data_IF_774243799926
#
_entry.id   IF_774243799926
#
_cell.length_a   1.000
_cell.length_b   1.000
_cell.length_c   1.000
_cell.angle_alpha   90.00
_cell.angle_beta   90.00
_cell.angle_gamma   90.00
#
_symmetry.space_group_name_H-M   'P 1'
#
loop_
_entity.id
_entity.type
_entity.pdbx_description
1 polymer ?
#
# COMPACT_ATOMS: atom_id res chain seq x y z
N UNK A 1 8.22 -7.49 3.31
CA UNK A 1 8.47 -9.05 4.04
C UNK A 1 9.29 -9.35 3.82
N UNK A 2 10.37 -9.04 4.74
CA UNK A 2 11.92 -9.33 5.26
C UNK A 2 11.42 -10.86 5.97
N UNK A 3 10.82 -10.45 6.87
CA UNK A 3 10.40 -11.65 8.07
C UNK A 3 9.81 -13.23 7.15
N UNK A 4 9.29 -12.75 6.36
CA UNK A 4 8.52 -13.75 5.07
C UNK A 4 9.68 -14.17 4.43
N UNK A 5 10.88 -13.39 4.03
CA UNK A 5 12.04 -13.62 2.84
C UNK A 5 12.61 -14.79 4.17
N UNK A 6 13.39 -14.37 5.45
CA UNK A 6 13.95 -15.07 6.16
C UNK A 6 13.21 -16.32 6.95
N UNK A 7 12.52 -16.50 6.73
CA UNK A 7 11.59 -17.93 6.59
C UNK A 7 11.34 -18.56 5.73
N UNK A 8 11.42 -18.49 4.51
CA UNK A 8 11.04 -18.91 3.06
C UNK A 8 9.12 -18.64 2.58
N UNK A 9 8.46 -18.03 3.59
CA UNK A 9 7.29 -17.85 3.30
C UNK A 9 7.14 -16.38 2.34
N UNK A 10 6.39 -16.27 1.00
CA UNK A 10 5.70 -16.03 0.31
C UNK A 10 4.88 -14.74 0.94
N UNK A 11 4.36 -13.13 0.88
CA UNK A 11 5.35 -12.78 -0.65
C UNK A 11 6.40 -12.02 0.21
N UNK A 12 7.83 -11.25 -0.43
CA UNK A 12 8.67 -10.57 -0.45
C UNK A 12 8.91 -10.24 -1.57
N UNK A 13 9.49 -8.72 -1.46
CA UNK A 13 9.66 -7.98 -3.03
C UNK A 13 11.04 -7.17 -2.46
N UNK A 14 11.20 -6.88 -3.50
CA UNK A 14 12.92 -5.93 -3.90
C UNK A 14 12.01 -4.33 -4.31
N UNK A 15 12.31 -3.14 -3.17
CA UNK A 15 11.68 -1.95 -3.31
C UNK A 15 12.73 -1.33 -4.21
N UNK A 16 12.79 -0.21 -4.90
CA UNK A 16 13.25 0.91 -5.33
C UNK A 16 12.37 1.95 -6.25
N UNK A 17 13.03 3.33 -5.53
CA UNK A 17 11.98 4.65 -6.57
C UNK A 17 13.69 5.70 -5.83
N UNK A 18 13.09 6.11 -6.88
CA UNK A 18 13.98 7.63 -7.90
C UNK A 18 13.05 8.78 -7.45
N UNK A 19 13.75 10.00 -6.71
CA UNK A 19 12.97 11.00 -6.34
C UNK A 19 14.04 12.11 -6.65
N UNK A 20 13.69 12.71 -7.41
CA UNK A 20 14.13 14.42 -7.71
C UNK A 20 14.60 15.54 -6.43
N UNK A 21 14.12 15.44 -5.74
CA UNK A 21 13.61 16.14 -4.21
C UNK A 21 14.08 15.46 -3.03
N UNK A 22 14.00 14.49 -2.95
CA UNK A 22 13.87 14.05 -1.86
C UNK A 22 12.95 13.82 -0.91
N UNK A 23 11.56 13.66 -1.53
CA UNK A 23 10.19 13.57 -1.01
C UNK A 23 9.14 12.72 -1.84
N UNK A 24 8.44 12.32 -1.50
CA UNK A 24 7.31 11.39 -2.38
C UNK A 24 7.34 12.08 -3.08
N UNK A 25 6.54 13.23 -3.28
CA UNK A 25 6.00 13.80 -4.58
C UNK A 25 7.21 14.18 -5.60
N UNK A 26 8.32 14.36 -5.23
CA UNK A 26 9.32 14.10 -6.28
C UNK A 26 9.76 12.94 -6.78
N UNK A 27 8.94 11.55 -6.35
CA UNK A 27 9.34 10.37 -7.27
C UNK A 27 9.16 10.59 -8.57
N UNK A 28 10.02 9.70 -9.39
CA UNK A 28 10.49 10.16 -11.07
C UNK A 28 9.61 8.46 -11.60
N UNK A 29 10.34 7.84 -10.97
CA UNK A 29 10.46 6.19 -11.17
C UNK A 29 10.04 5.20 -10.21
N UNK A 30 9.53 4.05 -10.19
CA UNK A 30 9.36 3.10 -9.24
C UNK A 30 9.45 1.62 -9.72
N UNK A 31 10.53 0.77 -8.83
CA UNK A 31 9.99 -0.66 -9.01
C UNK A 31 9.46 -1.63 -8.01
N UNK A 32 8.46 -2.43 -8.07
CA UNK A 32 8.99 -3.16 -7.18
C UNK A 32 8.27 -4.88 -7.84
N UNK A 33 9.75 -5.77 -7.86
CA UNK A 33 9.83 -6.31 -7.96
C UNK A 33 9.48 -7.74 -6.84
N UNK A 34 8.92 -9.04 -7.11
CA UNK A 34 8.20 -10.20 -6.45
C UNK A 34 9.30 -10.93 -6.48
N UNK A 35 9.93 -11.63 -5.64
CA UNK A 35 11.42 -12.24 -5.42
C UNK A 35 11.07 -14.00 -5.75
N UNK A 36 9.71 -14.29 -5.66
CA UNK A 36 9.42 -15.86 -5.72
C UNK A 36 8.67 -16.03 -7.23
N UNK A 37 7.90 -15.13 -7.58
CA UNK A 37 7.31 -14.99 -8.96
C UNK A 37 8.30 -14.27 -9.87
N UNK A 38 9.05 -13.51 -9.84
CA UNK A 38 9.62 -12.66 -10.77
C UNK A 38 8.80 -11.27 -11.31
N UNK A 39 7.45 -11.31 -10.62
CA UNK A 39 6.76 -10.50 -11.07
C UNK A 39 7.04 -8.93 -10.65
N UNK A 40 7.34 -8.14 -11.76
CA UNK A 40 7.81 -6.69 -12.03
C UNK A 40 6.68 -5.68 -12.23
N UNK A 41 6.34 -4.84 -10.65
CA UNK A 41 5.52 -3.99 -11.05
C UNK A 41 6.59 -2.21 -11.38
N UNK A 42 5.99 -1.77 -12.02
CA UNK A 42 6.69 -0.25 -11.97
C UNK A 42 5.90 1.09 -13.01
N UNK A 43 6.14 2.20 -12.22
CA UNK A 43 6.12 3.14 -13.01
C UNK A 43 6.82 4.47 -13.28
N UNK A 44 6.35 4.65 -13.95
CA UNK A 44 7.04 6.52 -14.19
C UNK A 44 6.11 7.44 -14.18
N UNK A 45 6.67 8.73 -13.81
CA UNK A 45 5.98 10.10 -13.59
C UNK A 45 4.75 10.18 -14.74
N UNK A 46 3.19 10.50 -14.52
CA UNK A 46 2.95 10.28 -15.90
C UNK A 46 2.85 9.07 -16.56
N UNK A 47 3.49 8.16 -16.44
CA UNK A 47 3.37 7.10 -17.35
C UNK A 47 2.89 5.74 -16.98
N UNK A 48 1.59 6.15 -16.29
CA UNK A 48 0.98 4.97 -15.55
C UNK A 48 1.28 3.74 -14.87
N UNK A 49 1.79 2.94 -14.56
CA UNK A 49 1.61 1.61 -13.88
C UNK A 49 1.89 0.75 -15.06
N UNK A 50 2.66 -0.48 -14.48
CA UNK A 50 2.98 -1.51 -15.39
C UNK A 50 3.52 -2.72 -14.71
N UNK A 51 2.40 -3.90 -14.93
CA UNK A 51 2.81 -5.04 -14.37
C UNK A 51 3.83 -5.93 -15.38
N UNK A 52 4.49 -6.71 -15.74
CA UNK A 52 5.56 -7.04 -16.22
C UNK A 52 5.38 -6.66 -17.69
N UNK A 53 5.39 -5.23 -17.60
CA UNK A 53 5.80 -4.28 -19.17
C UNK A 53 3.94 -4.25 -19.46
N UNK A 54 3.33 -4.78 -18.83
CA UNK A 54 1.63 -4.46 -19.49
C UNK A 54 0.71 -3.85 -18.36
N UNK A 55 -0.05 -2.49 -19.29
CA UNK A 55 -0.44 -1.28 -18.15
C UNK A 55 -1.31 -2.26 -17.37
N UNK A 56 -1.55 -1.80 -16.02
CA UNK A 56 -2.38 -2.15 -15.04
C UNK A 56 -3.53 -0.87 -14.64
N UNK A 57 -4.66 -1.63 -13.68
CA UNK A 57 -5.65 -0.50 -13.19
C UNK A 57 -5.88 -0.78 -12.33
N UNK A 58 -6.10 -0.25 -11.29
CA UNK A 58 -6.93 -0.38 -9.75
C UNK A 58 -8.21 -1.25 -10.25
N UNK A 59 -9.29 -1.59 -9.36
CA UNK A 59 -10.31 -2.35 -9.13
C UNK A 59 -11.36 -1.62 -9.03
N UNK A 60 -12.44 -1.31 -10.14
CA UNK A 60 -13.50 -0.71 -9.62
C UNK A 60 -14.27 -1.01 -8.58
N UNK A 61 -14.74 0.43 -8.23
CA UNK A 61 -14.75 0.92 -6.83
C UNK A 61 -16.29 -0.28 -6.08
N UNK A 62 -15.56 -0.69 -5.16
CA UNK A 62 -16.36 -1.54 -3.60
C UNK A 62 -16.73 -0.86 -2.25
N UNK A 63 -17.75 -1.46 -1.83
CA UNK A 63 -17.45 -0.30 -0.64
C UNK A 63 -16.81 -1.50 0.48
N UNK A 64 -16.37 -1.14 1.53
CA UNK A 64 -15.40 -1.95 2.57
C UNK A 64 -16.19 -3.04 2.91
N UNK A 65 -17.59 -3.09 2.77
CA UNK A 65 -17.90 -4.43 3.15
C UNK A 65 -17.94 -5.34 2.16
N UNK A 66 -18.12 -5.27 0.92
CA UNK A 66 -17.20 -6.22 0.15
C UNK A 66 -16.05 -6.32 -1.04
N UNK A 67 -15.42 -5.29 -0.06
CA UNK A 67 -13.81 -4.84 -0.98
C UNK A 67 -13.11 -5.95 -0.23
N UNK A 68 -11.76 -6.70 -0.84
CA UNK A 68 -11.10 -7.69 -0.42
C UNK A 68 -9.90 -6.89 0.52
N UNK A 69 -9.57 -6.50 1.34
CA UNK A 69 -9.06 -5.64 2.22
C UNK A 69 -7.47 -6.38 2.87
N UNK A 70 -6.64 -5.74 2.80
CA UNK A 70 -5.29 -6.15 3.57
C UNK A 70 -5.31 -5.37 4.86
N UNK A 71 -5.24 -5.62 5.87
CA UNK A 71 -4.21 -4.85 7.40
C UNK A 71 -3.47 -5.53 7.60
N UNK A 72 -2.71 -4.94 8.20
CA UNK A 72 -1.38 -5.42 9.06
C UNK A 72 -1.43 -5.17 10.53
N UNK A 73 -1.84 -5.96 11.55
CA UNK A 73 -1.69 -6.01 12.71
C UNK A 73 -0.79 -6.57 13.51
N UNK A 74 0.36 -7.31 13.08
CA UNK A 74 1.44 -7.95 13.35
C UNK A 74 1.88 -6.77 14.83
N UNK A 75 2.39 -6.91 15.46
CA UNK A 75 3.09 -6.28 16.96
C UNK A 75 1.86 -4.67 17.15
N UNK A 76 1.18 -4.66 16.82
CA UNK A 76 -0.25 -3.80 17.12
C UNK A 76 -0.34 -3.94 18.64
N UNK A 77 -0.07 -2.99 19.47
CA UNK A 77 -0.69 -2.73 21.25
C UNK A 77 -1.63 -2.33 21.76
N UNK A 78 -2.38 -2.04 20.85
CA UNK A 78 -4.03 -2.16 20.99
C UNK A 78 -4.87 -2.11 19.27
N UNK A 79 -5.67 -3.18 19.52
CA UNK A 79 -6.67 -3.26 18.56
C UNK A 79 -8.01 -2.45 19.10
N UNK A 80 -8.05 -1.66 19.12
CA UNK A 80 -9.41 -0.92 19.41
C UNK A 80 -9.73 -0.12 18.41
N UNK A 81 -8.92 0.23 17.57
CA UNK A 81 -9.14 0.98 15.99
C UNK A 81 -9.38 0.17 14.90
N UNK A 82 -8.55 -1.42 15.07
CA UNK A 82 -9.19 -2.38 14.10
C UNK A 82 -10.58 -2.99 14.36
N UNK A 83 -10.59 -3.22 15.65
CA UNK A 83 -12.14 -3.59 15.84
C UNK A 83 -13.14 -3.30 14.87
N UNK A 84 -13.06 -1.94 14.87
CA UNK A 84 -14.51 -1.64 13.64
C UNK A 84 -14.47 -1.85 12.22
N UNK A 85 -13.34 -2.21 11.62
CA UNK A 85 -13.03 -2.99 10.64
C UNK A 85 -12.90 -3.98 10.44
N UNK A 86 -12.62 -4.90 11.44
CA UNK A 86 -12.71 -6.44 11.12
C UNK A 86 -14.34 -6.73 11.73
N UNK A 87 -15.15 -5.88 12.04
CA UNK A 87 -16.54 -6.02 12.41
C UNK A 87 -17.84 -5.92 11.16
N UNK A 88 -17.04 -4.63 10.59
CA UNK A 88 -17.21 -4.51 9.10
C UNK A 88 -16.69 -4.98 8.05
N UNK A 89 -15.94 -5.05 7.65
CA UNK A 89 -15.07 -5.79 6.41
C UNK A 89 -15.13 -7.09 6.00
N UNK A 90 -15.43 -8.10 5.44
CA UNK A 90 -15.73 -9.13 4.85
C UNK A 90 -14.88 -10.05 4.87
N UNK A 91 -14.05 -9.91 3.67
CA UNK A 91 -12.84 -10.20 3.17
C UNK A 91 -11.60 -9.73 3.86
N UNK A 92 -10.89 -10.07 4.68
CA UNK A 92 -9.58 -9.53 5.02
C UNK A 92 -8.32 -10.69 4.36
N UNK A 93 -7.11 -9.80 4.75
CA UNK A 93 -5.85 -10.72 4.33
C UNK A 93 -4.65 -10.19 5.43
N UNK A 94 -3.71 -10.36 5.72
CA UNK A 94 -2.54 -10.09 6.04
C UNK A 94 -1.37 -10.57 5.63
N UNK A 95 -0.94 -10.39 4.48
CA UNK A 95 0.30 -10.58 3.10
C UNK A 95 1.49 -10.64 4.06
N UNK A 96 1.82 -9.69 5.13
CA UNK A 96 2.88 -9.00 5.58
C UNK A 96 3.73 -9.00 4.81
N UNK A 97 3.41 -8.21 4.20
CA UNK A 97 4.28 -7.30 2.75
C UNK A 97 3.61 -5.98 2.72
N UNK A 98 3.68 -4.95 3.29
CA UNK A 98 2.64 -3.68 2.69
C UNK A 98 3.46 -3.05 1.06
N UNK A 99 4.23 -3.09 0.97
CA UNK A 99 4.51 -2.76 -0.94
C UNK A 99 4.09 -4.08 -1.87
N UNK A 100 3.63 -5.33 -1.74
CA UNK A 100 2.93 -6.02 -1.91
C UNK A 100 1.54 -6.00 -1.97
N UNK A 101 0.98 -5.63 -1.02
CA UNK A 101 -0.12 -5.34 -0.62
C UNK A 101 -0.72 -3.93 -1.95
N UNK A 102 0.03 -2.93 -1.64
CA UNK A 102 -0.23 -1.77 -2.43
C UNK A 102 -0.18 -2.24 -4.24
N UNK A 103 1.00 -2.82 -4.41
CA UNK A 103 1.34 -3.54 -5.51
C UNK A 103 -0.31 -3.92 -6.63
N UNK A 104 -0.83 -5.48 -5.13
CA UNK A 104 -1.55 -5.69 -5.76
C UNK A 104 -3.25 -5.01 -5.61
N UNK A 105 -3.11 -3.43 -5.10
CA UNK A 105 -4.51 -2.69 -5.19
C UNK A 105 -3.91 -2.13 -6.46
N UNK A 106 -2.37 -1.67 -7.31
CA UNK A 106 -2.34 -0.94 -8.10
C UNK A 106 -3.06 -2.14 -9.29
N UNK A 107 -3.27 -3.15 -9.44
CA UNK A 107 -3.28 -4.18 -10.42
C UNK A 107 -4.92 -4.50 -10.62
N UNK A 108 -5.34 -4.40 -9.37
CA UNK A 108 -6.85 -4.66 -8.84
C UNK A 108 -6.97 -5.70 -8.70
N UNK A 109 -6.18 -6.24 -7.91
CA UNK A 109 -6.24 -8.06 -7.15
C UNK A 109 -6.75 -7.59 -5.84
N UNK A 110 -6.19 -6.52 -4.95
CA UNK A 110 -6.94 -6.16 -3.71
C UNK A 110 -7.70 -4.58 -4.33
N UNK A 111 -8.45 -4.29 -3.44
CA UNK A 111 -9.11 -2.93 -2.90
C UNK A 111 -8.17 -1.95 -2.39
N UNK A 112 -8.35 -2.46 -1.07
CA UNK A 112 -7.49 -1.58 -0.02
C UNK A 112 -6.45 -2.30 0.91
N UNK A 113 -5.22 -1.13 1.41
CA UNK A 113 -4.34 -1.92 2.52
C UNK A 113 -4.38 -0.61 3.72
N UNK A 114 -4.68 -1.16 5.04
CA UNK A 114 -4.70 -0.65 6.20
C UNK A 114 -3.37 -1.13 7.19
N UNK A 115 -2.56 -0.16 7.34
CA UNK A 115 -1.78 -0.35 8.43
C UNK A 115 -0.97 1.07 9.36
N UNK A 116 -2.24 1.25 10.43
CA UNK A 116 -2.43 2.53 11.90
C UNK A 116 -1.56 2.37 12.53
N UNK A 117 -0.58 1.44 12.42
CA UNK A 117 0.45 1.13 13.60
C UNK A 117 1.65 2.10 13.72
N UNK A 118 1.63 3.06 12.92
CA UNK A 118 2.81 4.32 12.84
C UNK A 118 4.39 3.85 12.59
N UNK A 119 4.13 2.64 12.26
CA UNK A 119 5.41 1.71 12.12
C UNK A 119 6.14 1.62 10.91
N UNK A 120 5.58 1.95 9.08
CA UNK A 120 4.95 1.66 8.47
C UNK A 120 6.49 2.92 7.71
N UNK A 121 7.58 2.05 7.37
CA UNK A 121 9.04 3.13 6.88
C UNK A 121 8.63 3.60 5.77
N UNK A 122 8.87 4.93 5.33
CA UNK A 122 9.22 5.57 3.91
C UNK A 122 9.87 4.61 2.54
N UNK A 123 10.72 4.18 3.57
CA UNK A 123 11.70 3.43 2.14
C UNK A 123 11.12 2.04 2.05
N UNK A 124 10.13 1.30 2.87
CA UNK A 124 8.93 0.30 2.34
C UNK A 124 8.11 0.66 1.77
N UNK A 125 7.08 1.65 1.44
CA UNK A 125 6.31 1.42 0.66
C UNK A 125 6.26 2.66 -0.70
N UNK A 126 7.56 3.77 -0.47
CA UNK A 126 7.57 4.80 -1.40
C UNK A 126 7.07 4.25 -2.78
N UNK A 127 8.29 3.13 -3.50
CA UNK A 127 7.99 2.10 -4.17
C UNK A 127 6.55 1.93 -5.19
N UNK A 128 6.19 1.37 -4.10
CA UNK A 128 4.63 1.16 -4.37
C UNK A 128 3.40 1.71 -4.28
N UNK A 129 3.85 2.44 -3.44
CA UNK A 129 2.57 3.62 -3.46
C UNK A 129 2.70 4.98 -4.29
N UNK A 130 3.73 4.46 -5.11
CA UNK A 130 3.90 5.89 -6.50
C UNK A 130 3.52 5.43 -7.41
N UNK A 131 3.56 3.80 -7.70
CA UNK A 131 2.78 2.43 -8.43
C UNK A 131 1.79 2.39 -8.37
N UNK A 132 1.09 2.54 -7.50
CA UNK A 132 -0.37 2.76 -6.89
C UNK A 132 -1.19 3.83 -7.35
N UNK A 133 -0.54 5.35 -6.76
CA UNK A 133 -0.65 6.18 -7.72
C UNK A 133 -0.87 6.55 -9.32
N UNK A 134 0.42 5.96 -9.59
CA UNK A 134 -0.09 6.03 -11.67
C UNK A 134 -0.96 4.86 -11.89
N UNK A 135 -1.36 4.05 -10.87
CA UNK A 135 -2.52 3.23 -11.64
C UNK A 135 -3.80 4.08 -11.24
N UNK A 136 -4.26 5.05 -10.61
CA UNK A 136 -4.95 5.78 -10.45
C UNK A 136 -5.59 5.19 -8.31
N UNK A 137 -5.13 4.72 -8.11
CA UNK A 137 -5.22 4.53 -6.24
C UNK A 137 -5.08 5.62 -5.92
N UNK A 138 -5.79 5.57 -4.49
CA UNK A 138 -5.21 6.66 -3.46
C UNK A 138 -4.31 6.20 -2.32
N UNK A 139 -3.95 7.01 -1.59
CA UNK A 139 -3.84 6.89 -0.11
C UNK A 139 -3.85 7.78 0.62
N UNK A 140 -3.86 7.43 2.36
CA UNK A 140 -3.63 8.78 3.28
C UNK A 140 -2.73 8.32 3.70
N UNK A 141 -1.85 9.21 4.98
CA UNK A 141 -0.49 9.14 5.85
C UNK A 141 -0.55 9.53 6.74
N UNK A 142 -0.70 9.12 8.20
CA UNK A 142 -1.55 10.05 9.15
C UNK A 142 -2.62 10.64 9.57
N UNK A 143 -3.45 10.00 8.36
CA UNK A 143 -5.17 10.44 8.63
C UNK A 143 -5.09 11.56 7.34
N UNK A 144 -4.15 11.98 6.45
CA UNK A 144 -4.23 13.00 5.30
C UNK A 144 -4.13 12.74 3.98
N UNK A 145 -5.14 12.66 3.57
CA UNK A 145 -4.72 12.31 1.82
C UNK A 145 -4.01 12.94 1.42
N UNK A 146 -3.11 12.13 0.34
CA UNK A 146 -2.42 12.38 -0.62
C UNK A 146 -1.25 13.04 0.10
N UNK A 147 -1.06 12.86 1.65
CA UNK A 147 0.06 14.07 1.75
C UNK A 147 1.62 13.32 1.67
N UNK A 148 2.27 14.48 1.59
CA UNK A 148 3.69 14.12 0.83
C UNK A 148 4.59 13.80 2.18
N UNK A 149 5.64 13.13 1.89
CA UNK A 149 6.16 12.72 3.10
C UNK A 149 8.49 12.50 2.57
N UNK A 150 9.12 12.78 4.00
CA UNK A 150 10.17 12.44 3.18
C UNK A 150 10.68 11.45 2.56
N UNK A 151 11.59 10.85 1.61
CA UNK A 151 11.78 9.71 1.71
C UNK A 151 13.06 9.44 2.38
N UNK A 152 13.31 9.02 3.73
CA UNK A 152 14.42 9.20 4.50
C UNK A 152 13.91 7.63 5.41
N UNK A 153 14.90 6.85 5.67
CA UNK A 153 14.93 5.82 6.48
C UNK A 153 13.91 6.13 8.28
N UNK A 154 14.05 7.01 9.01
CA UNK A 154 13.47 7.71 9.86
C UNK A 154 12.29 7.88 9.77
N UNK A 155 11.92 8.37 8.44
CA UNK A 155 10.59 8.71 8.17
C UNK A 155 9.21 7.09 8.32
N UNK A 156 8.30 7.40 9.58
CA UNK A 156 7.27 6.30 9.79
C UNK A 156 6.08 6.86 9.93
N UNK A 157 5.28 6.37 9.26
CA UNK A 157 3.58 6.93 9.11
C UNK A 157 2.96 6.07 9.39
N UNK A 158 1.27 5.78 9.91
CA UNK A 158 0.32 5.59 9.91
C UNK A 158 -0.01 5.32 8.17
N UNK A 159 -0.25 4.21 7.22
CA UNK A 159 -0.84 4.24 6.13
C UNK A 159 -2.41 3.43 5.92
N UNK A 160 -3.48 4.42 5.12
CA UNK A 160 -4.27 3.92 4.96
C UNK A 160 -4.62 3.47 3.04
N UNK A 161 -4.28 2.66 2.10
CA UNK A 161 -4.35 3.09 1.09
C UNK A 161 -5.72 2.32 -0.17
N UNK A 162 -6.14 2.87 -0.55
CA UNK A 162 -7.60 2.13 -1.30
C UNK A 162 -7.14 2.44 -3.01
N UNK A 163 -7.70 1.73 -3.73
CA UNK A 163 -8.23 1.47 -5.12
C UNK A 163 -9.18 2.81 -5.23
N UNK A 164 -9.85 3.04 -4.57
CA UNK A 164 -10.71 5.01 -5.11
C UNK A 164 -10.71 5.50 -3.70
N UNK A 165 -11.28 6.78 -3.92
CA UNK A 165 -11.35 7.65 -2.79
C UNK A 165 -12.14 7.54 -2.02
N UNK A 166 -13.84 7.27 -2.81
CA UNK A 166 -14.90 6.84 -1.45
C UNK A 166 -14.73 5.84 -0.73
N UNK A 167 -13.77 4.46 -0.77
CA UNK A 167 -13.47 3.55 -0.66
C UNK A 167 -12.50 3.81 0.54
N UNK A 168 -11.16 5.02 0.20
CA UNK A 168 -10.18 5.58 1.47
C UNK A 168 -11.22 6.03 2.24
N UNK A 169 -11.84 7.14 2.27
CA UNK A 169 -12.91 8.02 2.54
C UNK A 169 -13.58 7.13 4.03
N UNK A 170 -14.65 5.72 3.46
CA UNK A 170 -15.06 4.67 4.54
C UNK A 170 -14.09 4.29 5.51
N UNK A 171 -12.39 3.69 5.14
CA UNK A 171 -12.02 3.26 5.75
C UNK A 171 -11.32 4.11 6.93
N UNK A 172 -10.71 5.32 6.50
CA UNK A 172 -10.54 6.26 7.90
C UNK A 172 -11.49 6.47 8.86
N UNK A 173 -12.86 6.73 8.03
CA UNK A 173 -14.01 7.01 9.29
C UNK A 173 -13.71 5.00 10.26
N UNK A 174 -13.47 4.05 10.15
CA UNK A 174 -13.74 3.51 10.41
C UNK A 174 -12.80 3.26 11.17
N UNK A 175 -11.45 3.79 11.05
CA UNK A 175 -9.76 4.05 11.66
C UNK A 175 -10.03 5.11 12.54
N UNK A 176 -10.53 5.93 12.43
CA UNK A 176 -10.71 6.89 13.63
C UNK A 176 -10.37 6.77 15.61
N UNK A 177 -9.95 7.22 16.05
CA UNK A 177 -9.84 6.91 17.77
C UNK A 177 -11.56 7.14 18.20
#
# INVERSE_FOLDING_TARGET
GTTNLARGLSPAVACLSVSDNGMFSGTLAAVVKHLYTGETYSATRGGGATLNGRQIKIAVLRQARSALISIDISKTPNLDRITPLLSHCRYIRMLGSSATELSLIASGTLDAHIDIRGTVRATDVAAALHILAEAGGTYSTDGSVGADFPLTREATMELVAASRQPLLDELLTLTKP
#
